data_IF_333773464564
#
_entry.id   IF_333773464564
#
_cell.length_a   1.000
_cell.length_b   1.000
_cell.length_c   1.000
_cell.angle_alpha   90.00
_cell.angle_beta   90.00
_cell.angle_gamma   90.00
#
_symmetry.space_group_name_H-M   'P 1'
#
loop_
_entity.id
_entity.type
_entity.pdbx_description
1 polymer ?
#
# COMPACT_ATOMS: atom_id res chain seq x y z
N UNK A 1 44.86 -21.09 -3.86
CA UNK A 1 44.64 -19.62 -3.27
C UNK A 1 44.13 -19.37 -4.20
N UNK A 2 42.63 -19.04 -4.79
CA UNK A 2 42.52 -18.55 -5.94
C UNK A 2 41.71 -17.14 -5.75
N UNK A 3 42.30 -16.01 -6.22
CA UNK A 3 41.73 -15.15 -6.14
C UNK A 3 41.33 -14.41 -7.10
N UNK A 4 40.04 -14.21 -7.60
CA UNK A 4 38.84 -13.71 -8.43
C UNK A 4 39.27 -12.14 -8.26
N UNK A 5 39.85 -11.22 -9.11
CA UNK A 5 39.77 -10.09 -9.93
C UNK A 5 40.20 -9.73 -10.97
N UNK A 6 39.46 -8.91 -11.58
CA UNK A 6 39.05 -8.63 -12.82
C UNK A 6 39.19 -9.60 -13.84
N UNK A 7 38.03 -9.16 -15.03
CA UNK A 7 37.89 -8.35 -16.57
C UNK A 7 37.14 -8.67 -17.13
N UNK A 8 36.58 -7.55 -17.37
CA UNK A 8 35.15 -7.82 -18.29
C UNK A 8 35.54 -7.28 -19.59
N UNK A 9 34.58 -8.06 -20.50
CA UNK A 9 34.04 -7.28 -21.76
C UNK A 9 32.97 -7.22 -22.19
N UNK A 10 31.89 -6.57 -22.30
CA UNK A 10 31.80 -5.41 -23.45
C UNK A 10 32.07 -6.18 -24.60
N UNK A 11 30.80 -6.86 -25.74
CA UNK A 11 31.10 -6.42 -26.81
C UNK A 11 29.39 -7.04 -26.95
N UNK A 12 28.65 -6.00 -27.83
CA UNK A 12 27.84 -6.27 -29.03
C UNK A 12 26.00 -6.93 -28.67
N UNK A 13 25.71 -5.51 -28.85
CA UNK A 13 23.85 -5.85 -28.54
C UNK A 13 23.57 -4.46 -28.55
N UNK A 14 24.69 -3.21 -29.33
CA UNK A 14 23.57 -2.09 -29.44
C UNK A 14 23.18 -2.12 -31.56
N UNK A 15 22.35 -2.39 -31.72
CA UNK A 15 21.58 -1.66 -33.14
C UNK A 15 20.45 -1.87 -33.77
N UNK A 16 19.58 -0.70 -33.34
CA UNK A 16 18.41 -0.29 -34.10
C UNK A 16 17.36 -0.45 -33.12
N UNK A 17 16.79 0.44 -32.26
CA UNK A 17 15.44 0.59 -32.75
C UNK A 17 15.42 1.79 -31.55
N UNK A 18 15.94 3.04 -32.30
CA UNK A 18 15.71 4.64 -32.34
C UNK A 18 13.93 4.25 -32.85
N UNK A 19 12.98 4.76 -31.87
CA UNK A 19 12.13 5.29 -31.60
C UNK A 19 11.49 5.87 -30.42
N UNK A 20 11.83 7.39 -29.87
CA UNK A 20 11.30 8.29 -29.46
C UNK A 20 10.28 7.95 -27.52
N UNK A 21 11.33 9.00 -27.02
CA UNK A 21 10.30 9.68 -25.95
C UNK A 21 9.69 10.71 -26.41
N UNK A 22 8.76 11.23 -25.34
CA UNK A 22 8.14 11.33 -24.30
C UNK A 22 6.54 11.53 -23.86
N UNK A 23 5.34 10.77 -22.86
CA UNK A 23 4.59 11.15 -22.04
C UNK A 23 4.41 10.73 -20.67
N UNK A 24 5.07 11.80 -19.98
CA UNK A 24 4.28 11.88 -18.84
C UNK A 24 2.90 11.92 -18.72
N UNK A 25 2.56 10.59 -18.05
CA UNK A 25 1.29 10.26 -17.50
C UNK A 25 1.65 10.20 -16.11
N UNK A 26 1.89 11.52 -14.94
CA UNK A 26 1.50 11.96 -13.98
C UNK A 26 0.10 10.55 -13.96
N UNK A 27 -0.13 9.85 -13.13
CA UNK A 27 -1.08 9.12 -12.65
C UNK A 27 -1.84 10.15 -12.19
N UNK A 28 -3.21 10.40 -12.83
CA UNK A 28 -4.51 10.80 -11.54
C UNK A 28 -4.79 9.81 -10.50
N UNK A 29 -4.00 10.39 -9.55
CA UNK A 29 -4.62 9.83 -8.00
C UNK A 29 -5.47 9.08 -8.61
N UNK A 30 -5.98 7.91 -8.75
CA UNK A 30 -7.34 7.36 -9.12
C UNK A 30 -8.75 7.58 -8.33
N UNK A 31 -9.22 8.21 -9.52
CA UNK A 31 -10.46 8.69 -9.11
C UNK A 31 -11.26 7.60 -8.35
N UNK A 32 -12.14 7.94 -7.16
CA UNK A 32 -12.30 6.89 -6.23
C UNK A 32 -13.20 6.21 -6.65
N UNK A 33 -13.28 5.04 -6.91
CA UNK A 33 -13.75 3.57 -6.71
C UNK A 33 -15.05 3.36 -6.16
N UNK A 34 -16.21 4.19 -6.53
CA UNK A 34 -17.55 3.59 -6.76
C UNK A 34 -18.21 3.68 -5.29
N UNK A 35 -19.00 4.66 -5.17
CA UNK A 35 -19.77 5.04 -4.22
C UNK A 35 -20.34 3.88 -3.81
N UNK A 36 -19.76 3.27 -2.69
CA UNK A 36 -20.45 2.30 -2.04
C UNK A 36 -21.05 3.04 -1.19
N UNK A 37 -22.39 3.12 -0.91
CA UNK A 37 -22.80 3.95 0.09
C UNK A 37 -21.83 4.98 1.54
N UNK A 38 -21.81 5.80 0.28
CA UNK A 38 -20.80 6.97 1.00
C UNK A 38 -21.38 7.55 2.40
N UNK A 39 -21.04 6.82 3.25
CA UNK A 39 -20.81 7.23 4.62
C UNK A 39 -20.27 8.78 4.49
N UNK A 40 -21.23 9.78 4.98
CA UNK A 40 -21.23 11.35 4.06
C UNK A 40 -19.82 11.23 5.79
N UNK A 41 -18.70 11.28 5.55
CA UNK A 41 -17.41 11.62 6.28
C UNK A 41 -17.32 13.34 6.46
N UNK A 42 -17.21 13.23 8.11
CA UNK A 42 -16.64 14.82 8.20
C UNK A 42 -14.90 14.93 7.63
N UNK A 43 -14.88 15.94 6.54
CA UNK A 43 -13.22 15.83 6.41
C UNK A 43 -12.01 16.34 7.85
N UNK A 44 -12.13 16.07 8.88
CA UNK A 44 -12.30 15.62 10.12
C UNK A 44 -11.73 13.82 10.42
N UNK A 45 -13.40 13.12 10.42
CA UNK A 45 -13.56 12.08 10.28
C UNK A 45 -12.38 11.33 9.24
N UNK A 46 -12.47 11.82 8.09
CA UNK A 46 -11.63 11.30 6.95
C UNK A 46 -10.03 10.93 7.52
N UNK A 47 -9.37 12.53 7.80
CA UNK A 47 -8.15 12.49 8.40
C UNK A 47 -7.92 11.34 9.74
N UNK A 48 -8.95 11.52 10.71
CA UNK A 48 -8.81 10.39 11.22
C UNK A 48 -8.77 9.03 11.31
N UNK A 49 -9.59 8.49 10.01
CA UNK A 49 -9.75 6.83 9.44
C UNK A 49 -8.10 6.81 9.22
N UNK A 50 -7.66 7.97 7.88
CA UNK A 50 -6.36 7.38 7.43
C UNK A 50 -5.48 7.59 8.62
N UNK A 51 -5.39 8.24 9.87
CA UNK A 51 -4.32 8.28 10.58
C UNK A 51 -4.40 6.68 11.54
N UNK A 52 -5.42 6.68 11.81
CA UNK A 52 -5.72 5.13 12.43
C UNK A 52 -5.40 3.89 11.36
N UNK A 53 -5.37 4.16 10.62
CA UNK A 53 -5.04 3.41 9.16
C UNK A 53 -3.65 2.96 8.91
N UNK A 54 -2.66 4.18 9.13
CA UNK A 54 -1.17 4.36 9.13
C UNK A 54 -0.79 3.40 10.45
N UNK A 55 -1.13 3.81 11.77
CA UNK A 55 -1.27 3.40 12.89
C UNK A 55 -1.14 1.64 12.84
N UNK A 56 -2.52 0.90 12.25
CA UNK A 56 -2.93 0.04 12.15
C UNK A 56 -2.21 -1.28 11.27
N UNK A 57 -1.28 -0.30 9.89
CA UNK A 57 -0.08 -1.08 9.12
C UNK A 57 1.18 -0.76 9.77
N UNK A 58 1.67 -0.04 10.50
CA UNK A 58 2.26 0.13 11.48
C UNK A 58 2.68 -0.85 12.55
N UNK A 59 1.58 -1.10 13.23
CA UNK A 59 1.22 -2.04 14.39
C UNK A 59 1.60 -3.81 13.48
N UNK A 60 0.69 -3.97 12.54
CA UNK A 60 1.03 -4.76 11.94
C UNK A 60 2.11 -5.26 11.44
N UNK A 61 2.93 -4.34 10.62
CA UNK A 61 4.35 -4.61 10.59
C UNK A 61 5.49 -5.11 11.48
N UNK A 62 5.07 -4.52 12.56
CA UNK A 62 5.52 -4.38 14.21
C UNK A 62 5.47 -6.42 14.64
N UNK A 63 4.45 -6.97 13.92
CA UNK A 63 3.77 -8.05 14.49
C UNK A 63 3.07 -7.89 15.67
N UNK A 64 2.61 -6.51 15.89
CA UNK A 64 1.57 -6.22 17.28
C UNK A 64 0.45 -6.24 16.13
N UNK A 65 -0.21 -7.48 16.50
CA UNK A 65 -1.74 -8.02 15.86
C UNK A 65 -2.69 -7.23 17.03
N UNK A 66 -2.81 -7.06 18.22
CA UNK A 66 -3.38 -6.91 19.37
C UNK A 66 -3.79 -5.16 18.86
N UNK A 67 -2.86 -4.30 18.51
CA UNK A 67 -2.74 -3.09 18.73
C UNK A 67 -3.33 -2.70 16.80
N UNK A 68 -2.86 -3.71 15.89
CA UNK A 68 -3.23 -3.68 14.73
C UNK A 68 -4.96 -3.40 14.89
N UNK A 69 -5.63 -4.78 15.70
CA UNK A 69 -6.73 -4.81 15.64
C UNK A 69 -7.61 -3.83 16.31
N UNK A 70 -6.87 -3.28 17.61
CA UNK A 70 -7.51 -2.26 18.18
C UNK A 70 -8.03 -0.68 16.71
N UNK A 71 -6.71 -0.28 16.28
CA UNK A 71 -7.04 0.62 15.32
C UNK A 71 -8.48 0.15 14.43
N UNK A 72 -8.05 -1.04 13.87
CA UNK A 72 -9.21 -1.47 12.98
C UNK A 72 -10.61 -1.30 13.25
N UNK A 73 -10.89 -1.97 14.88
CA UNK A 73 -11.76 -1.44 15.76
C UNK A 73 -12.54 0.04 15.42
N UNK A 74 -11.43 0.69 15.93
CA UNK A 74 -12.03 2.43 15.45
C UNK A 74 -12.22 2.69 14.38
N UNK A 75 -11.36 2.33 13.03
CA UNK A 75 -11.85 2.68 12.01
C UNK A 75 -13.21 2.91 11.49
N UNK A 76 -13.41 0.95 11.64
CA UNK A 76 -14.75 0.45 11.54
C UNK A 76 -16.06 1.52 12.42
N UNK A 77 -15.77 1.60 13.48
CA UNK A 77 -16.48 2.70 14.02
C UNK A 77 -17.24 4.07 13.56
N UNK A 78 -16.21 4.30 12.76
CA UNK A 78 -16.37 5.45 11.96
C UNK A 78 -16.61 5.56 10.51
N UNK A 79 -16.20 4.24 9.62
CA UNK A 79 -16.50 4.07 8.52
C UNK A 79 -16.39 2.77 8.64
N UNK A 80 -17.11 1.60 8.50
CA UNK A 80 -17.83 0.86 8.31
C UNK A 80 -17.06 -0.09 6.89
N UNK A 81 -17.33 0.77 6.23
CA UNK A 81 -16.87 0.64 4.45
C UNK A 81 -15.37 0.87 4.18
N UNK A 82 -14.57 1.06 4.71
CA UNK A 82 -13.37 1.52 4.59
C UNK A 82 -12.58 0.40 4.07
N UNK A 83 -12.75 0.64 2.47
CA UNK A 83 -12.02 -0.75 1.66
C UNK A 83 -10.53 -1.15 2.30
N UNK A 84 -9.39 -0.33 2.67
CA UNK A 84 -8.41 -0.84 3.07
C UNK A 84 -8.27 -1.56 4.18
N UNK A 85 -9.01 -0.54 5.37
CA UNK A 85 -8.75 -1.57 6.67
C UNK A 85 -9.26 -2.96 6.71
N UNK A 86 -10.81 -3.48 5.41
CA UNK A 86 -11.40 -4.59 5.57
C UNK A 86 -10.33 -5.42 4.85
N UNK A 87 -9.09 -5.11 3.56
CA UNK A 87 -8.42 -6.08 3.16
C UNK A 87 -7.06 -6.23 4.53
N UNK A 88 -6.62 -5.20 5.19
CA UNK A 88 -5.95 -5.65 6.58
C UNK A 88 -6.33 -6.83 7.67
N UNK A 89 -7.39 -6.06 7.61
CA UNK A 89 -8.80 -7.28 8.76
C UNK A 89 -8.34 -8.28 8.42
N UNK A 90 -8.81 -9.04 6.93
CA UNK A 90 -8.67 -10.16 6.51
C UNK A 90 -6.98 -11.00 6.22
N UNK A 91 -6.48 -9.85 6.26
CA UNK A 91 -4.96 -10.47 6.54
C UNK A 91 -4.19 -10.26 8.07
N UNK A 92 -4.73 -9.72 9.26
CA UNK A 92 -4.92 -10.57 10.30
C UNK A 92 -5.53 -11.65 10.80
N UNK A 93 -6.95 -12.24 9.94
CA UNK A 93 -7.50 -13.31 10.08
C UNK A 93 -6.62 -14.53 9.62
N UNK A 94 -5.59 -14.04 8.37
CA UNK A 94 -5.11 -15.29 7.65
C UNK A 94 -3.72 -15.71 8.48
N UNK A 95 -3.39 -14.47 9.34
CA UNK A 95 -2.07 -14.62 10.06
C UNK A 95 -2.30 -15.90 11.52
N UNK A 96 -3.57 -15.72 11.24
CA UNK A 96 -3.84 -17.29 12.64
C UNK A 96 -3.67 -16.01 13.84
N UNK A 97 -4.29 -15.00 13.99
CA UNK A 97 -4.55 -14.00 15.11
C UNK A 97 -6.26 -14.27 15.03
N UNK A 98 -6.37 -14.21 16.53
CA UNK A 98 -8.02 -14.61 16.59
C UNK A 98 -8.59 -13.25 17.55
#
# INVERSE_FOLDING_TARGET
MITIKFFIPVLACILACACLPPKKAVQPAAAPQRAAAAVKLSPEQLKKVDQLYYKAVGSFSNNDMPAASAHLKEIFSINPAHKPALELRDKIRLSGYK
#
